data_IF_173003770549
#
_entry.id   IF_173003770549
#
_cell.length_a   1.000
_cell.length_b   1.000
_cell.length_c   1.000
_cell.angle_alpha   90.00
_cell.angle_beta   90.00
_cell.angle_gamma   90.00
#
_symmetry.space_group_name_H-M   'P 1'
#
loop_
_entity.id
_entity.type
_entity.pdbx_description
1 polymer ?
#
# COMPACT_ATOMS: atom_id res chain seq x y z
N UNK A 1 -13.21 -26.45 -4.37
CA UNK A 1 -12.37 -25.79 -5.39
C UNK A 1 -13.32 -24.83 -5.82
N UNK A 2 -12.93 -23.53 -5.41
CA UNK A 2 -14.16 -22.48 -5.92
C UNK A 2 -12.93 -21.09 -6.00
N UNK A 3 -12.52 -21.25 -7.07
CA UNK A 3 -11.35 -19.82 -7.80
C UNK A 3 -11.86 -18.58 -7.86
N UNK A 4 -12.19 -18.30 -6.54
CA UNK A 4 -12.52 -16.72 -6.62
C UNK A 4 -11.39 -15.84 -6.77
N UNK A 5 -10.61 -15.30 -7.81
CA UNK A 5 -9.56 -14.37 -7.70
C UNK A 5 -10.38 -13.59 -8.07
N UNK A 6 -10.52 -13.00 -7.02
CA UNK A 6 -10.86 -11.28 -6.77
C UNK A 6 -10.12 -10.33 -7.49
N UNK A 7 -10.14 -10.21 -8.40
CA UNK A 7 -9.32 -9.22 -9.48
C UNK A 7 -9.70 -8.04 -9.29
N UNK A 8 -9.26 -7.23 -8.51
CA UNK A 8 -9.77 -5.68 -8.10
C UNK A 8 -9.09 -5.15 -9.57
N UNK A 9 -10.01 -4.61 -10.19
CA UNK A 9 -10.73 -3.52 -10.93
C UNK A 9 -9.79 -2.62 -11.04
N UNK A 10 -8.63 -2.35 -10.47
CA UNK A 10 -7.96 -1.29 -10.55
C UNK A 10 -7.69 -0.88 -12.26
N UNK A 11 -7.94 -0.23 -12.95
CA UNK A 11 -8.02 -0.47 -14.90
C UNK A 11 -6.73 0.02 -14.50
N UNK A 12 -6.10 -1.03 -15.38
CA UNK A 12 -4.99 -0.82 -16.19
C UNK A 12 -4.60 0.42 -16.81
N UNK A 13 -5.47 0.98 -16.80
CA UNK A 13 -5.32 2.33 -17.47
C UNK A 13 -5.07 3.66 -16.69
N UNK A 14 -4.77 3.19 -15.39
CA UNK A 14 -4.05 4.33 -14.34
C UNK A 14 -2.45 4.07 -13.82
N UNK A 15 -2.00 3.15 -14.76
CA UNK A 15 -0.46 3.21 -14.75
C UNK A 15 0.08 4.30 -15.91
N UNK A 16 -0.59 4.58 -16.76
CA UNK A 16 -0.65 5.80 -17.88
C UNK A 16 -0.51 7.09 -17.07
N UNK A 17 0.50 7.80 -16.63
CA UNK A 17 0.36 9.11 -16.77
C UNK A 17 0.05 9.89 -15.58
N UNK A 18 0.07 9.66 -14.25
CA UNK A 18 -0.10 10.86 -12.62
C UNK A 18 1.31 11.69 -13.15
N UNK A 19 0.95 13.33 -13.99
CA UNK A 19 1.87 13.62 -14.06
C UNK A 19 1.95 14.99 -13.13
N UNK A 20 1.43 14.69 -12.06
CA UNK A 20 1.03 15.59 -10.81
C UNK A 20 1.52 14.58 -9.80
N UNK A 21 2.06 13.85 -9.77
CA UNK A 21 2.40 13.51 -8.69
C UNK A 21 3.78 13.67 -7.82
N UNK A 22 4.11 14.65 -7.11
CA UNK A 22 5.11 14.58 -6.34
C UNK A 22 6.01 13.41 -5.73
N UNK A 23 7.62 12.99 -5.89
CA UNK A 23 7.74 12.05 -5.40
C UNK A 23 7.94 12.34 -3.93
N UNK A 24 7.49 10.83 -3.61
CA UNK A 24 7.58 11.04 -2.18
C UNK A 24 8.15 11.68 -1.24
N UNK A 25 8.26 11.88 -0.12
CA UNK A 25 9.53 13.11 0.48
C UNK A 25 10.05 11.68 1.39
N UNK A 26 9.61 10.50 1.57
CA UNK A 26 10.53 9.34 2.15
C UNK A 26 10.06 8.18 1.79
N UNK A 27 10.63 8.01 0.45
CA UNK A 27 10.68 6.86 -0.33
C UNK A 27 10.58 5.50 0.16
N UNK A 28 11.74 5.83 0.95
CA UNK A 28 12.33 4.48 2.25
C UNK A 28 10.76 3.87 2.67
N UNK A 29 10.16 4.63 3.55
CA UNK A 29 9.33 4.74 4.79
C UNK A 29 8.34 3.80 4.18
N UNK A 30 7.53 4.79 2.49
CA UNK A 30 6.34 4.40 2.16
C UNK A 30 6.86 3.22 1.08
N UNK A 31 8.25 2.58 1.03
CA UNK A 31 8.19 1.34 0.20
C UNK A 31 7.85 0.20 1.49
N UNK A 32 8.32 0.62 2.38
CA UNK A 32 8.59 -0.54 3.80
C UNK A 32 6.52 -0.03 3.96
N UNK A 33 6.15 0.60 3.84
CA UNK A 33 4.73 0.66 4.28
C UNK A 33 3.50 0.22 3.35
N UNK A 34 4.12 -0.08 2.29
CA UNK A 34 2.93 -0.53 1.17
C UNK A 34 3.45 -2.07 0.87
N UNK A 35 4.53 -2.75 1.15
CA UNK A 35 5.02 -3.55 1.62
C UNK A 35 4.00 -4.27 2.39
N UNK A 36 3.99 -3.96 3.45
CA UNK A 36 3.37 -4.05 4.91
C UNK A 36 1.85 -4.04 4.43
N UNK A 37 0.94 -3.14 3.83
CA UNK A 37 0.05 -3.05 3.26
C UNK A 37 -0.32 -4.18 2.55
N UNK A 38 0.40 -4.21 1.51
CA UNK A 38 -0.02 -5.33 0.62
C UNK A 38 -0.24 -6.96 0.99
N UNK A 39 0.97 -7.13 2.06
CA UNK A 39 0.83 -8.53 2.49
C UNK A 39 -0.44 -8.24 3.71
N UNK A 40 -0.90 -7.11 4.35
CA UNK A 40 -1.60 -7.43 5.31
C UNK A 40 -3.23 -7.77 4.10
N UNK A 41 -3.16 -7.15 2.70
CA UNK A 41 -4.40 -7.25 1.85
C UNK A 41 -4.38 -8.67 1.83
N UNK A 42 -3.66 -8.94 1.23
CA UNK A 42 -3.33 -10.93 0.89
C UNK A 42 -3.81 -11.50 2.15
N UNK A 43 -3.42 -11.57 3.21
CA UNK A 43 -4.16 -12.26 4.51
C UNK A 43 -5.47 -11.21 4.42
N UNK A 44 -6.58 -10.34 3.61
CA UNK A 44 -7.95 -10.08 3.39
C UNK A 44 -7.97 -9.22 4.97
N UNK A 45 -6.95 -8.46 5.23
CA UNK A 45 -6.88 -7.83 6.88
C UNK A 45 -7.14 -6.46 6.16
N UNK A 46 -8.09 -5.86 6.52
CA UNK A 46 -8.23 -4.22 6.13
C UNK A 46 -7.53 -3.02 6.84
N UNK A 47 -6.66 -2.37 6.59
CA UNK A 47 -5.67 -1.92 6.88
C UNK A 47 -6.55 0.09 7.10
N UNK A 48 -6.77 0.59 8.06
CA UNK A 48 -7.25 1.37 8.48
C UNK A 48 -6.24 2.67 8.58
N UNK A 49 -6.92 3.73 8.22
CA UNK A 49 -6.15 5.10 8.33
C UNK A 49 -5.11 5.44 10.07
N UNK A 50 -6.02 4.86 10.67
CA UNK A 50 -5.07 4.84 12.47
C UNK A 50 -4.13 3.78 12.86
N UNK A 51 -4.38 2.84 11.59
CA UNK A 51 -3.30 1.58 11.86
C UNK A 51 -2.34 1.85 11.11
N UNK A 52 -2.25 2.43 9.61
CA UNK A 52 -1.72 2.74 9.06
C UNK A 52 -0.38 3.43 9.50
N UNK A 53 -1.04 4.54 10.47
CA UNK A 53 -0.15 5.96 11.10
C UNK A 53 0.77 5.49 11.98
N UNK A 54 -0.12 4.48 12.71
CA UNK A 54 0.79 3.77 13.99
C UNK A 54 1.95 3.54 12.86
N UNK A 55 1.74 2.39 12.51
CA UNK A 55 2.50 1.23 11.51
C UNK A 55 3.94 2.14 11.04
N UNK A 56 3.68 3.73 10.25
CA UNK A 56 4.29 4.28 9.77
C UNK A 56 5.22 5.15 11.09
N UNK A 57 5.05 5.16 11.90
CA UNK A 57 5.68 5.60 13.18
C UNK A 57 6.54 4.50 14.13
N UNK A 58 6.14 3.18 13.85
CA UNK A 58 6.82 2.38 14.70
C UNK A 58 8.35 1.83 13.11
N UNK A 59 8.06 2.09 11.85
CA UNK A 59 8.91 2.03 10.91
C UNK A 59 10.00 3.07 10.49
N UNK A 60 9.38 4.35 10.57
CA UNK A 60 10.27 5.39 11.01
C UNK A 60 11.31 5.75 12.38
N UNK A 61 10.70 5.15 13.54
CA UNK A 61 11.49 4.43 14.69
C UNK A 61 12.78 3.48 14.12
N UNK A 62 12.40 2.55 13.48
CA UNK A 62 13.57 1.76 13.13
C UNK A 62 14.20 1.81 11.71
N UNK A 63 13.97 2.78 11.19
CA UNK A 63 14.90 3.43 10.64
C UNK A 63 16.19 4.32 11.11
#
# INVERSE_FOLDING_TARGET
>A
MLNSKVQFSIAHKATGKRYNLKPPQYPELNQMLSLWVNAANDNNVCVTGPMLKQKALQVAASL
#
